data_IF_908299194250
#
_entry.id   IF_908299194250
#
_cell.length_a   1.000
_cell.length_b   1.000
_cell.length_c   1.000
_cell.angle_alpha   90.00
_cell.angle_beta   90.00
_cell.angle_gamma   90.00
#
_symmetry.space_group_name_H-M   'P 1'
#
loop_
_entity.id
_entity.type
_entity.pdbx_description
1 polymer ?
#
# COMPACT_ATOMS: atom_id res chain seq x y z
N UNK A 1 8.52 2.59 -15.68
CA UNK A 1 9.84 1.86 -15.44
C UNK A 1 10.82 2.02 -14.64
N UNK A 2 11.36 1.48 -14.22
CA UNK A 2 11.95 1.00 -12.92
C UNK A 2 13.23 -0.05 -12.93
N UNK A 3 14.35 -0.20 -11.95
CA UNK A 3 15.46 -0.91 -11.78
C UNK A 3 15.37 -1.70 -10.14
N UNK A 4 16.28 -2.56 -10.69
CA UNK A 4 16.84 -3.31 -9.49
C UNK A 4 18.34 -2.45 -8.89
N UNK A 5 17.99 -2.70 -7.48
CA UNK A 5 19.70 -2.01 -7.14
C UNK A 5 20.12 -2.57 -5.55
N UNK A 6 21.25 -3.35 -5.61
CA UNK A 6 21.81 -4.20 -4.62
C UNK A 6 22.46 -3.09 -3.86
N UNK A 7 22.67 -2.89 -2.57
CA UNK A 7 23.57 -2.18 -1.51
C UNK A 7 23.69 -2.89 -0.40
N UNK A 8 25.01 -2.76 0.30
CA UNK A 8 25.33 -3.17 0.73
C UNK A 8 25.57 -2.21 2.22
N UNK A 9 25.64 -2.30 3.72
CA UNK A 9 25.76 -1.41 5.22
C UNK A 9 26.92 -2.31 6.09
N UNK A 10 26.83 -1.80 7.09
CA UNK A 10 27.79 -2.58 8.26
C UNK A 10 26.76 -1.64 9.36
N UNK A 11 25.96 -2.36 10.16
CA UNK A 11 25.26 -2.47 11.38
C UNK A 11 26.06 -1.93 12.29
N UNK A 12 25.77 -0.87 13.76
CA UNK A 12 26.32 -0.82 14.85
C UNK A 12 27.14 -2.22 15.20
N UNK A 13 27.22 -3.28 15.22
CA UNK A 13 27.15 -4.65 15.62
C UNK A 13 28.56 -5.33 14.57
N UNK A 14 28.95 -4.69 13.44
CA UNK A 14 30.10 -5.28 12.56
C UNK A 14 29.53 -5.99 11.78
N UNK A 15 27.62 -6.21 11.75
CA UNK A 15 27.07 -6.90 10.58
C UNK A 15 27.52 -6.47 9.10
N UNK A 16 28.02 -6.88 8.33
CA UNK A 16 27.22 -6.41 6.81
C UNK A 16 25.71 -7.25 6.71
N UNK A 17 25.03 -6.07 6.29
CA UNK A 17 23.77 -6.08 5.53
C UNK A 17 23.68 -5.79 4.09
N UNK A 18 22.89 -6.75 3.46
CA UNK A 18 22.87 -6.74 2.02
C UNK A 18 21.21 -6.39 2.08
N UNK A 19 21.18 -5.29 1.03
CA UNK A 19 19.78 -4.86 0.75
C UNK A 19 19.35 -4.75 -0.97
N UNK A 20 18.66 -5.79 -1.21
CA UNK A 20 17.80 -5.06 -2.67
C UNK A 20 16.61 -4.42 -2.19
N UNK A 21 16.38 -3.76 -3.39
CA UNK A 21 15.49 -2.42 -3.57
C UNK A 21 15.13 -2.48 -4.94
N UNK A 22 13.74 -1.97 -5.25
CA UNK A 22 13.11 -1.82 -6.59
C UNK A 22 12.93 -0.03 -6.91
N UNK A 23 13.48 0.75 -7.24
CA UNK A 23 13.70 1.94 -7.77
C UNK A 23 12.58 2.21 -8.98
N UNK A 24 11.89 2.86 -8.75
CA UNK A 24 10.64 3.11 -10.12
C UNK A 24 10.44 4.68 -10.10
N UNK A 25 10.30 4.66 -11.17
CA UNK A 25 9.77 6.19 -11.64
C UNK A 25 8.61 6.68 -11.58
N UNK A 26 7.82 6.02 -11.88
CA UNK A 26 5.99 5.54 -11.91
C UNK A 26 5.56 4.66 -11.39
N UNK A 27 4.87 4.89 -10.16
CA UNK A 27 3.78 3.68 -9.88
C UNK A 27 2.10 4.39 -9.87
N UNK A 28 1.42 3.26 -9.99
CA UNK A 28 -0.05 3.55 -9.80
C UNK A 28 -0.86 2.29 -8.42
N UNK A 29 -1.33 3.22 -8.27
CA UNK A 29 -2.64 2.44 -7.13
C UNK A 29 -3.30 1.67 -7.85
N UNK A 30 -3.59 0.00 -8.00
CA UNK A 30 -4.83 -0.83 -8.07
C UNK A 30 -5.55 -0.57 -6.80
N UNK A 31 -6.69 -1.42 -7.07
CA UNK A 31 -7.67 -1.21 -6.32
C UNK A 31 -7.35 -2.24 -5.29
N UNK A 32 -8.12 -2.10 -4.03
CA UNK A 32 -7.93 -2.50 -2.71
C UNK A 32 -8.36 -4.34 -2.92
N UNK A 33 -7.80 -5.06 -2.46
CA UNK A 33 -8.60 -6.87 -2.59
C UNK A 33 -9.67 -6.96 -2.12
N UNK A 34 -9.85 -6.38 -0.84
CA UNK A 34 -11.56 -5.92 -0.81
C UNK A 34 -12.77 -5.85 -1.42
N UNK A 35 -12.38 -4.74 -2.23
CA UNK A 35 -13.21 -3.82 -3.11
C UNK A 35 -13.31 -4.81 -4.67
N UNK A 36 -12.10 -5.38 -5.08
CA UNK A 36 -11.92 -6.59 -6.02
C UNK A 36 -12.99 -7.47 -5.07
N UNK A 37 -12.77 -8.27 -4.13
CA UNK A 37 -13.51 -9.27 -3.87
C UNK A 37 -15.09 -8.81 -3.60
N UNK A 38 -15.76 -7.45 -3.42
CA UNK A 38 -17.49 -7.41 -3.26
C UNK A 38 -17.76 -6.88 -4.29
N UNK A 39 -16.86 -6.93 -5.62
CA UNK A 39 -17.33 -6.69 -7.07
C UNK A 39 -17.65 -8.40 -8.02
N UNK A 40 -16.48 -9.37 -7.18
CA UNK A 40 -16.99 -10.65 -7.48
C UNK A 40 -18.05 -11.40 -6.82
N UNK A 41 -18.96 -10.55 -5.58
CA UNK A 41 -20.22 -11.28 -4.59
C UNK A 41 -21.51 -10.84 -5.31
N UNK A 42 -21.41 -9.50 -6.34
CA UNK A 42 -22.72 -8.64 -6.80
C UNK A 42 -23.00 -9.10 -8.20
N UNK A 43 -22.47 -10.25 -8.78
CA UNK A 43 -22.52 -10.78 -10.25
C UNK A 43 -23.76 -11.54 -10.44
N UNK A 44 -23.83 -12.15 -9.16
CA UNK A 44 -25.02 -13.45 -9.25
C UNK A 44 -26.28 -13.09 -8.52
N UNK A 45 -26.75 -12.21 -7.97
CA UNK A 45 -27.76 -11.60 -8.03
C UNK A 45 -28.69 -10.31 -8.52
N UNK A 46 -29.62 -10.96 -9.23
CA UNK A 46 -30.85 -9.50 -9.49
C UNK A 46 -31.89 -9.95 -8.97
N UNK A 47 -31.58 -8.62 -8.04
CA UNK A 47 -33.01 -8.44 -7.33
C UNK A 47 -33.00 -7.34 -6.85
N UNK A 48 -34.18 -6.12 -7.12
CA UNK A 48 -34.55 -5.35 -8.04
C UNK A 48 -34.85 -4.30 -6.72
N UNK A 49 -34.27 -3.18 -7.21
CA UNK A 49 -34.76 -1.66 -6.52
C UNK A 49 -35.51 -1.55 -5.28
N UNK A 50 -34.76 -0.37 -4.50
CA UNK A 50 -35.00 -0.21 -3.15
C UNK A 50 -34.02 0.73 -2.53
N UNK A 51 -34.02 1.79 -2.64
CA UNK A 51 -33.83 3.06 -1.68
C UNK A 51 -32.02 3.28 -1.51
N UNK A 52 -31.95 4.58 -2.28
CA UNK A 52 -31.16 5.49 -1.27
C UNK A 52 -30.81 5.52 0.21
N UNK A 53 -29.20 5.59 0.19
CA UNK A 53 -28.77 6.47 1.12
C UNK A 53 -27.28 6.90 0.60
N UNK A 54 -26.32 7.50 0.41
CA UNK A 54 -25.26 8.44 0.14
C UNK A 54 -24.35 7.59 1.45
N UNK A 55 -23.33 7.04 1.28
CA UNK A 55 -21.80 6.74 2.22
C UNK A 55 -20.50 6.94 1.15
N UNK A 56 -20.22 7.53 1.24
CA UNK A 56 -18.81 7.68 0.37
C UNK A 56 -17.44 7.45 1.17
N UNK A 57 -17.61 6.55 1.38
CA UNK A 57 -16.55 5.43 1.96
C UNK A 57 -15.31 5.44 1.15
N UNK A 58 -14.53 6.72 1.98
CA UNK A 58 -13.15 6.88 1.33
C UNK A 58 -12.31 5.55 1.88
N UNK A 59 -11.67 5.27 0.59
CA UNK A 59 -11.01 3.97 0.59
C UNK A 59 -9.80 4.35 2.29
N UNK A 60 -9.51 5.29 2.78
CA UNK A 60 -8.37 5.15 3.66
C UNK A 60 -8.66 6.53 4.17
N UNK A 61 -9.58 6.35 5.09
CA UNK A 61 -9.93 7.36 6.52
C UNK A 61 -8.65 7.92 7.45
N UNK A 62 -7.78 6.96 7.57
CA UNK A 62 -6.28 7.22 8.51
C UNK A 62 -4.49 7.23 7.68
N UNK A 63 -4.96 8.02 7.03
CA UNK A 63 -3.79 8.77 5.44
C UNK A 63 -4.06 10.13 5.65
N UNK A 64 -4.49 10.53 6.25
CA UNK A 64 -5.36 12.47 5.95
C UNK A 64 -4.46 12.78 7.59
N UNK A 65 -3.97 12.24 7.69
CA UNK A 65 -2.85 12.95 8.80
C UNK A 65 -1.67 12.47 9.79
N UNK A 66 -1.75 11.02 9.48
CA UNK A 66 -0.23 10.24 9.87
C UNK A 66 0.44 10.14 9.02
N UNK A 67 1.36 11.21 8.73
CA UNK A 67 2.53 11.54 8.34
C UNK A 67 3.53 10.06 8.77
N UNK A 68 3.17 9.16 7.99
CA UNK A 68 4.55 8.15 7.97
C UNK A 68 5.57 9.03 9.11
N UNK A 69 5.67 8.69 10.16
CA UNK A 69 7.04 9.68 10.93
C UNK A 69 8.28 8.27 10.78
N UNK A 70 8.75 8.35 9.78
CA UNK A 70 10.36 7.28 9.80
C UNK A 70 11.12 8.11 10.86
N UNK A 71 10.93 7.62 11.83
CA UNK A 71 12.50 8.51 12.86
C UNK A 71 13.87 7.41 12.26
N UNK A 72 14.78 8.50 12.60
CA UNK A 72 16.26 8.18 12.06
C UNK A 72 16.86 7.05 12.85
N UNK A 73 16.07 6.67 13.99
CA UNK A 73 16.18 5.49 15.05
C UNK A 73 15.58 4.12 14.06
N UNK A 74 14.48 4.00 13.31
CA UNK A 74 13.71 3.47 13.05
C UNK A 74 14.03 3.01 11.13
N UNK A 75 14.90 3.81 10.82
CA UNK A 75 15.88 3.48 9.53
C UNK A 75 16.97 2.40 10.51
N UNK A 76 17.65 1.92 9.45
CA UNK A 76 18.08 0.68 9.98
C UNK A 76 19.83 0.51 9.72
N UNK A 77 20.13 2.32 9.75
CA UNK A 77 21.64 2.73 10.23
C UNK A 77 21.95 2.79 11.63
#
# INVERSE_FOLDING_TARGET
>A
MGRLQTRNYENQQGQRIYVTEVVVESFQLLESKEVSQQRGVNASNPTPVGQQESNTQQPFPDLEGSSIEISDHDLPF
#
